data_IF_697164369771
#
_entry.id   IF_697164369771
#
_cell.length_a   1.000
_cell.length_b   1.000
_cell.length_c   1.000
_cell.angle_alpha   90.00
_cell.angle_beta   90.00
_cell.angle_gamma   90.00
#
_symmetry.space_group_name_H-M   'P 1'
#
loop_
_entity.id
_entity.type
_entity.pdbx_description
1 polymer ?
#
# COMPACT_ATOMS: atom_id res chain seq x y z
N UNK A 1 -18.89 11.92 17.17
CA UNK A 1 -18.02 13.05 17.39
C UNK A 1 -17.22 13.15 15.99
N UNK A 2 -16.82 14.00 16.01
CA UNK A 2 -15.83 14.66 14.70
C UNK A 2 -14.64 13.31 15.12
N UNK A 3 -13.80 13.15 16.21
CA UNK A 3 -12.89 12.40 16.63
C UNK A 3 -13.23 11.01 16.00
N UNK A 4 -14.59 10.68 16.71
CA UNK A 4 -15.21 8.94 16.42
C UNK A 4 -14.58 8.97 15.17
N UNK A 5 -14.71 9.58 14.14
CA UNK A 5 -15.07 9.72 12.61
C UNK A 5 -13.37 9.42 11.71
N UNK A 6 -13.01 10.39 12.87
CA UNK A 6 -11.20 10.01 12.40
C UNK A 6 -10.29 9.35 12.58
N UNK A 7 -10.65 8.57 14.04
CA UNK A 7 -10.34 7.16 14.98
C UNK A 7 -10.78 6.15 13.60
N UNK A 8 -12.18 6.02 13.24
CA UNK A 8 -12.33 4.85 12.26
C UNK A 8 -11.77 4.96 10.99
N UNK A 9 -11.78 6.14 10.29
CA UNK A 9 -11.35 6.73 9.47
C UNK A 9 -9.60 6.06 9.01
N UNK A 10 -8.92 6.55 10.16
CA UNK A 10 -7.44 5.93 10.07
C UNK A 10 -7.29 4.59 10.38
N UNK A 11 -8.30 3.80 10.88
CA UNK A 11 -8.26 2.54 11.28
C UNK A 11 -7.79 1.78 9.84
N UNK A 12 -9.16 2.41 9.34
CA UNK A 12 -9.85 1.72 8.35
C UNK A 12 -8.33 1.73 6.64
N UNK A 13 -8.32 3.12 6.96
CA UNK A 13 -7.06 3.61 6.06
C UNK A 13 -5.65 2.61 6.52
N UNK A 14 -5.22 2.30 7.64
CA UNK A 14 -4.43 1.64 7.96
C UNK A 14 -4.76 -0.09 7.69
N UNK A 15 -5.43 -0.57 8.21
CA UNK A 15 -6.42 -1.60 7.04
C UNK A 15 -6.29 -1.98 5.87
N UNK A 16 -6.52 -1.40 4.76
CA UNK A 16 -6.46 -1.50 3.39
C UNK A 16 -5.05 -1.24 3.47
N UNK A 17 -4.55 -0.17 3.68
CA UNK A 17 -2.88 0.01 2.94
C UNK A 17 -2.06 -1.08 3.61
N UNK A 18 -2.03 -1.50 4.64
CA UNK A 18 -0.85 -2.59 5.52
C UNK A 18 -1.45 -4.00 5.44
N UNK A 19 -2.76 -4.12 5.47
CA UNK A 19 -3.09 -5.45 5.87
C UNK A 19 -4.16 -6.39 4.90
N UNK A 20 -5.04 -5.91 3.98
CA UNK A 20 -6.20 -6.60 3.20
C UNK A 20 -5.10 -6.79 1.78
N UNK A 21 -5.28 -7.92 1.74
CA UNK A 21 -4.78 -8.28 0.44
C UNK A 21 -6.06 -8.13 -0.84
N UNK A 22 -5.20 -7.40 -1.79
CA UNK A 22 -6.33 -7.26 -3.16
C UNK A 22 -5.91 -8.06 -4.25
N UNK A 23 -6.85 -8.63 -4.27
CA UNK A 23 -6.92 -9.56 -5.58
C UNK A 23 -6.80 -9.03 -6.95
N UNK A 24 -6.79 -7.43 -7.48
CA UNK A 24 -6.27 -7.00 -8.43
C UNK A 24 -4.65 -6.78 -8.37
N UNK A 25 -4.21 -6.70 -7.08
CA UNK A 25 -3.05 -6.40 -6.94
C UNK A 25 -2.24 -8.16 -6.16
N UNK A 26 -2.45 -9.29 -7.22
CA UNK A 26 -2.15 -10.39 -6.84
C UNK A 26 -1.81 -10.71 -5.44
N UNK A 27 -2.93 -10.00 -4.39
CA UNK A 27 -3.26 -11.06 -3.35
C UNK A 27 -2.14 -10.15 -2.43
N UNK A 28 -2.04 -8.88 -3.07
CA UNK A 28 -0.85 -8.09 -2.37
C UNK A 28 -1.67 -7.17 -1.53
N UNK A 29 -0.84 -6.91 -0.65
CA UNK A 29 -1.52 -5.33 -0.17
C UNK A 29 -1.21 -4.05 -1.05
N UNK A 30 -1.61 -2.81 -1.40
CA UNK A 30 -1.24 -1.51 -1.71
C UNK A 30 -0.01 -1.45 -1.41
N UNK A 31 0.78 -1.64 -0.01
CA UNK A 31 2.17 -1.26 0.72
C UNK A 31 3.18 -2.17 -0.17
N UNK A 32 2.89 -3.47 -0.41
CA UNK A 32 3.44 -4.20 -0.74
C UNK A 32 3.77 -4.29 -2.28
N UNK A 33 2.86 -4.08 -3.04
CA UNK A 33 2.75 -3.62 -3.92
C UNK A 33 3.51 -2.30 -4.87
N UNK A 34 3.45 -1.13 -3.69
CA UNK A 34 4.19 -0.13 -4.25
C UNK A 34 5.53 -0.76 -3.92
N UNK A 35 5.92 -1.60 -2.98
CA UNK A 35 7.45 -1.51 -2.80
C UNK A 35 8.16 -2.69 -3.58
N UNK A 36 7.31 -3.46 -3.80
CA UNK A 36 7.98 -4.70 -5.14
C UNK A 36 7.80 -4.02 -6.21
N UNK A 37 6.92 -2.78 -6.61
CA UNK A 37 7.11 -2.33 -7.91
C UNK A 37 8.26 -1.07 -8.03
N UNK A 38 8.46 -0.46 -6.93
CA UNK A 38 9.63 0.75 -6.35
C UNK A 38 11.14 -0.30 -6.95
N UNK A 39 11.13 -1.21 -6.38
CA UNK A 39 12.82 -1.98 -6.58
C UNK A 39 12.54 -2.44 -7.91
N UNK A 40 11.88 -2.73 -8.14
CA UNK A 40 11.95 -3.32 -9.72
C UNK A 40 12.03 -1.77 -10.79
N UNK A 41 11.39 -0.50 -10.39
CA UNK A 41 12.00 0.56 -11.54
C UNK A 41 13.53 1.42 -10.63
N UNK A 42 13.82 0.57 -10.26
CA UNK A 42 15.19 1.06 -9.40
C UNK A 42 16.81 0.24 -10.23
N UNK A 43 16.14 -0.80 -10.47
CA UNK A 43 17.15 -2.13 -11.49
C UNK A 43 16.69 -2.04 -12.91
N UNK A 44 17.31 -1.44 -13.90
CA UNK A 44 17.40 -1.69 -14.89
C UNK A 44 18.21 -0.44 -15.78
N UNK A 45 19.61 -0.43 -16.32
CA UNK A 45 20.25 0.66 -16.83
C UNK A 45 19.81 2.09 -15.43
N UNK A 46 20.16 2.26 -14.34
CA UNK A 46 20.67 4.24 -14.11
C UNK A 46 21.74 4.20 -15.35
N UNK A 47 21.24 5.28 -16.16
CA UNK A 47 22.41 5.62 -17.36
C UNK A 47 23.42 5.98 -17.40
N UNK A 48 24.52 4.86 -17.36
CA UNK A 48 26.25 5.17 -17.48
C UNK A 48 25.91 4.93 -18.84
#
# INVERSE_FOLDING_TARGET
TLNEVREITDKWLSEYNCERPHESLNNMTPEEYRQHHYLAGISKNAWN
#
